data_IF_081806479630
#
_entry.id   IF_081806479630
#
_cell.length_a   1.000
_cell.length_b   1.000
_cell.length_c   1.000
_cell.angle_alpha   90.00
_cell.angle_beta   90.00
_cell.angle_gamma   90.00
#
_symmetry.space_group_name_H-M   'P 1'
#
loop_
_entity.id
_entity.type
_entity.pdbx_description
1 polymer ?
#
# COMPACT_ATOMS: atom_id res chain seq x y z
N UNK A 1 11.23 0.12 -0.20
CA UNK A 1 11.71 1.18 -1.03
C UNK A 1 11.99 2.37 0.22
N UNK A 2 12.84 2.51 1.37
CA UNK A 2 13.09 3.27 2.26
C UNK A 2 13.93 3.98 2.28
N UNK A 3 14.73 4.41 1.23
CA UNK A 3 15.53 4.84 1.15
C UNK A 3 15.51 5.88 -0.09
N UNK A 4 15.11 7.25 -0.09
CA UNK A 4 15.83 8.60 -0.80
C UNK A 4 15.13 8.15 -2.68
N UNK A 5 14.29 8.07 -2.84
CA UNK A 5 13.54 8.86 -4.24
C UNK A 5 13.33 10.13 -4.25
N UNK A 6 14.50 10.54 -5.15
CA UNK A 6 14.60 12.11 -5.49
C UNK A 6 12.67 12.15 -5.62
N UNK A 7 12.91 13.84 -5.52
CA UNK A 7 11.08 13.94 -5.37
C UNK A 7 11.08 13.71 -7.16
N UNK A 8 11.62 13.80 -8.25
CA UNK A 8 11.27 13.56 -9.44
C UNK A 8 10.65 12.41 -9.78
N UNK A 9 11.64 11.56 -8.99
CA UNK A 9 10.80 9.39 -9.40
C UNK A 9 9.72 9.36 -8.57
N UNK A 10 9.87 10.30 -7.35
CA UNK A 10 8.43 9.94 -6.35
C UNK A 10 7.11 10.50 -6.99
N UNK A 11 7.38 11.80 -7.40
CA UNK A 11 6.39 12.03 -8.23
C UNK A 11 6.05 11.46 -9.87
N UNK A 12 6.97 10.93 -10.24
CA UNK A 12 6.79 9.74 -11.41
C UNK A 12 5.83 8.82 -11.03
N UNK A 13 6.30 7.99 -9.43
CA UNK A 13 5.66 6.85 -9.44
C UNK A 13 3.99 7.23 -8.34
N UNK A 14 3.99 8.47 -7.74
CA UNK A 14 2.81 8.88 -7.35
C UNK A 14 1.86 8.81 -8.13
N UNK A 15 1.93 9.26 -9.56
CA UNK A 15 1.20 9.76 -10.84
C UNK A 15 0.75 8.24 -11.46
N UNK A 16 1.66 7.44 -11.21
CA UNK A 16 0.99 6.29 -11.45
C UNK A 16 0.25 4.93 -10.31
N UNK A 17 -0.48 5.58 -9.25
CA UNK A 17 -1.32 5.47 -8.25
C UNK A 17 -2.57 6.33 -8.75
N UNK A 18 -3.78 5.60 -8.02
CA UNK A 18 -5.20 6.01 -8.29
C UNK A 18 -5.13 7.30 -7.15
N UNK A 19 -4.40 7.64 -6.01
CA UNK A 19 -4.31 7.42 -4.74
C UNK A 19 -3.74 9.16 -4.55
N UNK A 20 -2.54 9.22 -6.08
CA UNK A 20 -1.69 10.07 -6.11
C UNK A 20 -0.38 10.23 -5.48
N UNK A 21 -0.19 9.31 -4.86
CA UNK A 21 1.09 9.35 -3.46
C UNK A 21 1.83 8.00 -3.51
N UNK A 22 3.25 8.08 -3.12
CA UNK A 22 3.78 6.93 -2.73
C UNK A 22 3.02 6.34 -1.49
N UNK A 23 3.06 4.67 -1.28
CA UNK A 23 2.60 3.89 -0.47
C UNK A 23 3.86 4.36 0.40
N UNK A 24 3.31 4.43 2.01
CA UNK A 24 4.37 4.41 3.03
C UNK A 24 3.96 2.95 3.87
N UNK A 25 5.11 2.47 4.76
CA UNK A 25 5.24 1.29 4.98
C UNK A 25 3.55 1.25 6.59
N UNK A 26 2.99 2.35 6.92
CA UNK A 26 2.06 2.30 7.91
C UNK A 26 0.81 1.69 6.98
N UNK A 27 0.79 2.43 5.26
CA UNK A 27 -0.62 1.58 5.03
C UNK A 27 -0.50 0.04 4.57
N UNK A 28 0.40 -0.54 4.59
CA UNK A 28 0.68 -2.03 4.40
C UNK A 28 0.40 -2.27 6.09
N UNK A 29 0.97 -1.96 7.25
CA UNK A 29 0.93 -2.12 8.77
C UNK A 29 -0.43 -2.01 9.00
N UNK A 30 -1.26 -1.00 8.64
CA UNK A 30 -3.03 -0.94 8.89
C UNK A 30 -3.57 -2.40 8.62
N UNK A 31 -3.53 -2.57 7.41
CA UNK A 31 -4.46 -3.81 6.54
C UNK A 31 -3.94 -4.90 7.62
N UNK A 32 -2.34 -5.28 7.97
CA UNK A 32 -2.14 -6.35 8.38
C UNK A 32 -2.60 -6.61 9.94
N UNK A 33 -2.94 -4.87 10.42
CA UNK A 33 -3.78 -5.21 11.75
C UNK A 33 -4.85 -5.53 11.76
N UNK A 34 -6.28 -4.63 10.85
CA UNK A 34 -7.31 -4.96 10.26
C UNK A 34 -7.35 -7.16 10.52
N UNK A 35 -6.34 -7.32 9.76
CA UNK A 35 -6.26 -8.33 9.26
C UNK A 35 -6.13 -9.76 10.56
N UNK A 36 -5.54 -9.39 11.43
CA UNK A 36 -5.20 -10.10 12.65
C UNK A 36 -6.10 -9.28 13.35
N UNK A 37 -7.46 -8.49 13.29
CA UNK A 37 -8.40 -8.05 14.49
C UNK A 37 -9.18 -9.40 14.27
N UNK A 38 -10.43 -9.30 15.18
CA UNK A 38 -11.18 -10.53 15.53
C UNK A 38 -12.35 -10.59 13.87
N UNK A 39 -12.28 -9.00 13.55
CA UNK A 39 -13.61 -9.04 12.60
C UNK A 39 -13.02 -9.48 11.63
N UNK A 40 -11.44 -9.63 11.43
CA UNK A 40 -10.96 -10.55 10.24
C UNK A 40 -10.51 -12.02 10.31
N UNK A 41 -11.48 -12.63 11.70
CA UNK A 41 -10.94 -13.84 11.62
C UNK A 41 -11.50 -14.95 10.90
N UNK A 42 -12.55 -14.87 9.55
CA UNK A 42 -13.29 -15.25 8.51
C UNK A 42 -12.61 -15.21 7.36
N UNK A 43 -11.52 -14.07 7.45
CA UNK A 43 -10.92 -14.16 6.02
C UNK A 43 -9.37 -14.65 6.20
N UNK A 44 -9.33 -16.10 5.27
CA UNK A 44 -8.45 -16.50 4.95
C UNK A 44 -8.32 -16.72 3.13
N UNK A 45 -6.62 -17.32 3.20
CA UNK A 45 -6.46 -17.65 1.61
C UNK A 45 -6.50 -16.46 0.66
N UNK A 46 -6.56 -15.45 0.82
CA UNK A 46 -6.40 -13.84 -0.05
C UNK A 46 -5.38 -13.32 -0.24
N UNK A 47 -5.24 -13.03 -1.80
CA UNK A 47 -4.48 -12.05 -2.18
C UNK A 47 -4.10 -10.73 -2.02
N UNK A 48 -4.44 -9.64 -1.17
CA UNK A 48 -4.87 -8.20 -0.50
C UNK A 48 -3.85 -7.09 -1.14
N UNK A 49 -4.14 -6.55 -2.41
CA UNK A 49 -2.90 -5.37 -2.75
C UNK A 49 -3.07 -4.52 -1.97
N UNK A 50 -2.10 -3.71 -1.78
CA UNK A 50 -2.30 -2.23 -0.81
C UNK A 50 -1.17 -1.55 -1.83
N UNK A 51 -1.49 -1.21 -2.58
CA UNK A 51 -0.91 -0.84 -3.78
C UNK A 51 -1.13 0.97 -4.30
N UNK A 52 -2.37 1.57 -3.24
CA UNK A 52 -2.80 2.77 -3.60
C UNK A 52 -3.49 3.15 -5.10
N UNK A 53 -3.90 1.36 -5.28
CA UNK A 53 -4.39 1.34 -7.00
C UNK A 53 -3.66 1.77 -8.04
N UNK A 54 -2.31 1.65 -7.78
CA UNK A 54 -1.30 1.23 -9.10
C UNK A 54 -1.30 0.56 -10.02
N UNK A 55 -1.15 1.31 -11.35
CA UNK A 55 -1.70 0.45 -12.67
C UNK A 55 -0.49 -0.67 -12.51
N UNK A 56 -1.57 -1.77 -12.73
CA UNK A 56 -0.80 -3.14 -13.60
C UNK A 56 -0.84 -3.36 -14.93
#
# INVERSE_FOLDING_TARGET
MGGGLNDEFEAMLAAQTALGRVGEPEDVARIIVMLLAEEGAWINAQSIEVAGGYII
#
